data_IF_463198763108
#
_entry.id   IF_463198763108
#
_cell.length_a   1.000
_cell.length_b   1.000
_cell.length_c   1.000
_cell.angle_alpha   90.00
_cell.angle_beta   90.00
_cell.angle_gamma   90.00
#
_symmetry.space_group_name_H-M   'P 1'
#
loop_
_entity.id
_entity.type
_entity.pdbx_description
1 polymer ?
#
# COMPACT_ATOMS: atom_id res chain seq x y z
N UNK A 1 -7.32 -1.55 -34.20
CA UNK A 1 -5.87 -1.39 -33.57
C UNK A 1 -5.58 -0.28 -32.80
N UNK A 2 -5.49 0.92 -33.09
CA UNK A 2 -5.38 1.95 -32.21
C UNK A 2 -6.06 1.67 -30.71
N UNK A 3 -7.34 1.51 -31.05
CA UNK A 3 -8.06 1.35 -29.63
C UNK A 3 -7.84 0.37 -28.97
N UNK A 4 -7.05 -0.70 -29.43
CA UNK A 4 -6.51 -1.86 -28.74
C UNK A 4 -5.15 -1.34 -27.81
N UNK A 5 -4.17 -0.91 -28.56
CA UNK A 5 -3.25 0.39 -27.67
C UNK A 5 -3.83 1.26 -26.76
N UNK A 6 -4.77 1.90 -27.12
CA UNK A 6 -5.23 3.02 -25.75
C UNK A 6 -5.35 2.02 -24.63
N UNK A 7 -6.34 1.03 -25.03
CA UNK A 7 -6.87 -0.08 -23.87
C UNK A 7 -5.61 -0.32 -23.13
N UNK A 8 -4.80 -1.26 -23.90
CA UNK A 8 -3.20 -2.19 -23.48
C UNK A 8 -2.45 -0.68 -22.67
N UNK A 9 -2.70 0.49 -22.97
CA UNK A 9 -1.91 1.43 -22.30
C UNK A 9 -2.69 1.73 -21.13
N UNK A 10 -3.77 2.13 -20.80
CA UNK A 10 -5.01 2.01 -19.92
C UNK A 10 -4.86 0.89 -18.84
N UNK A 11 -4.66 -0.01 -18.84
CA UNK A 11 -4.59 -1.40 -18.15
C UNK A 11 -3.29 -1.26 -17.74
N UNK A 12 -2.35 -1.26 -18.16
CA UNK A 12 -1.01 -1.25 -18.08
C UNK A 12 -0.80 0.11 -16.76
N UNK A 13 -0.75 1.03 -17.35
CA UNK A 13 -1.00 2.43 -16.29
C UNK A 13 -1.57 1.93 -15.09
N UNK A 14 -2.84 1.52 -15.03
CA UNK A 14 -3.50 0.89 -13.91
C UNK A 14 -2.88 0.49 -13.34
N UNK A 15 -2.32 -0.97 -13.68
CA UNK A 15 -0.93 -1.74 -12.70
C UNK A 15 0.01 -1.22 -12.37
N UNK A 16 0.39 0.12 -12.89
CA UNK A 16 1.59 1.08 -12.48
C UNK A 16 1.55 1.34 -11.42
N UNK A 17 0.08 2.01 -11.02
CA UNK A 17 -0.68 2.81 -9.87
C UNK A 17 -1.13 1.86 -8.66
N UNK A 18 -1.36 0.88 -8.90
CA UNK A 18 -1.86 -0.47 -8.22
C UNK A 18 -0.77 -0.85 -7.68
N UNK A 19 0.55 -1.22 -8.36
CA UNK A 19 2.03 -1.34 -7.47
C UNK A 19 2.21 -0.73 -6.60
N UNK A 20 1.88 0.33 -7.00
CA UNK A 20 2.37 1.66 -6.05
C UNK A 20 1.61 1.70 -4.62
N UNK A 21 0.56 1.57 -5.04
CA UNK A 21 -1.09 1.18 -3.48
C UNK A 21 0.11 -0.02 -2.93
N UNK A 22 0.25 -0.81 -3.55
CA UNK A 22 0.62 -2.12 -2.83
C UNK A 22 1.96 -2.11 -2.24
N UNK A 23 3.18 -1.02 -2.76
CA UNK A 23 4.24 -0.82 -1.91
C UNK A 23 3.94 0.44 -0.89
N UNK A 24 3.01 1.24 -1.03
CA UNK A 24 2.33 1.96 0.05
C UNK A 24 1.76 1.89 1.53
N UNK A 25 1.04 -0.19 1.29
CA UNK A 25 0.43 -0.63 2.39
C UNK A 25 1.83 -1.05 2.76
N UNK A 26 2.56 -1.52 2.01
CA UNK A 26 3.95 -2.15 3.17
C UNK A 26 4.96 -1.19 3.99
N UNK A 27 4.65 -0.18 4.03
CA UNK A 27 4.78 0.95 4.84
C UNK A 27 5.07 1.23 6.21
N UNK A 28 5.52 0.97 7.24
CA UNK A 28 4.55 1.14 8.57
C UNK A 28 5.20 2.21 8.53
N UNK A 29 4.07 3.38 8.79
CA UNK A 29 4.08 4.42 9.14
C UNK A 29 3.98 5.05 10.39
N UNK A 30 3.66 3.91 11.85
CA UNK A 30 3.23 4.67 13.13
C UNK A 30 1.94 4.68 13.64
N UNK A 31 1.22 3.93 12.16
CA UNK A 31 -0.41 4.16 12.79
C UNK A 31 -0.45 2.47 12.59
N UNK A 32 -1.53 2.02 13.97
CA UNK A 32 -1.93 0.91 14.73
C UNK A 32 -2.50 0.33 12.81
N UNK A 33 -2.68 -0.86 12.73
CA UNK A 33 -3.35 -1.67 11.54
C UNK A 33 -3.45 -3.11 12.16
N UNK A 34 -4.81 -3.54 12.44
CA UNK A 34 -4.66 -5.29 12.81
C UNK A 34 -3.84 -6.27 11.97
N UNK A 35 -3.80 -5.95 10.74
CA UNK A 35 -2.46 -6.90 9.68
C UNK A 35 -1.65 -7.01 10.44
N UNK A 36 -0.64 -6.26 11.39
CA UNK A 36 0.68 -6.36 12.19
C UNK A 36 0.55 -7.11 13.18
N UNK A 37 -0.64 -7.92 13.80
CA UNK A 37 -1.12 -8.95 15.05
C UNK A 37 -1.84 -10.17 14.39
N UNK A 38 -2.67 -9.66 13.59
CA UNK A 38 -3.45 -10.84 13.45
C UNK A 38 -2.95 -12.01 12.90
N UNK A 39 -1.79 -12.37 12.46
CA UNK A 39 -0.98 -13.31 12.05
C UNK A 39 -0.21 -14.37 12.79
N UNK A 40 -0.29 -13.31 14.45
CA UNK A 40 0.72 -13.92 15.39
C UNK A 40 -0.05 -15.21 15.70
N UNK A 41 0.72 -16.13 16.23
CA UNK A 41 0.73 -17.58 16.79
C UNK A 41 -0.23 -17.71 18.29
N UNK A 42 -0.85 -18.19 18.82
CA UNK A 42 -1.26 -18.15 19.79
C UNK A 42 -2.30 -19.46 20.02
N UNK A 43 -0.99 -20.04 21.48
CA UNK A 43 -1.79 -21.08 22.13
C UNK A 43 -2.59 -21.52 22.65
N UNK A 44 -3.72 -22.11 21.76
CA UNK A 44 -5.38 -22.53 21.50
C UNK A 44 -5.66 -23.90 22.30
N UNK A 45 -5.34 -24.25 23.63
CA UNK A 45 -5.43 -25.24 24.14
C UNK A 45 -4.32 -26.38 23.26
N UNK A 46 -3.51 -25.95 23.17
CA UNK A 46 -2.23 -26.85 22.66
C UNK A 46 -2.29 -26.79 21.49
N UNK A 47 -3.25 -26.03 20.53
CA UNK A 47 -2.87 -25.86 18.92
C UNK A 47 -2.51 -24.23 18.79
N UNK A 48 -1.80 -23.94 17.91
CA UNK A 48 -1.26 -22.79 17.63
C UNK A 48 -2.05 -22.23 16.54
N UNK A 49 -3.04 -21.49 16.71
CA UNK A 49 -3.57 -20.89 15.82
C UNK A 49 -3.77 -19.35 15.81
N UNK A 50 -3.59 -18.51 14.41
CA UNK A 50 -3.60 -17.24 14.18
C UNK A 50 -4.54 -16.06 15.53
N UNK A 51 -4.18 -15.56 15.84
CA UNK A 51 -4.86 -14.25 16.78
C UNK A 51 -6.12 -13.76 16.08
N UNK A 52 -6.73 -13.59 15.05
CA UNK A 52 -7.92 -13.43 14.27
C UNK A 52 -8.94 -14.41 14.63
N UNK A 53 -8.59 -15.52 15.10
CA UNK A 53 -9.26 -17.31 15.21
C UNK A 53 -10.16 -16.85 16.89
N UNK A 54 -9.12 -16.17 17.63
CA UNK A 54 -9.50 -15.88 18.98
C UNK A 54 -9.66 -15.15 19.58
N UNK A 55 -9.66 -14.03 19.25
CA UNK A 55 -10.05 -12.19 19.15
C UNK A 55 -10.40 -11.45 18.39
N UNK A 56 -11.25 -10.68 18.55
CA UNK A 56 -11.22 -9.43 17.73
C UNK A 56 -9.83 -8.60 18.32
N UNK A 57 -9.97 -7.84 16.95
CA UNK A 57 -9.12 -6.94 16.74
C UNK A 57 -9.17 -5.39 15.97
N UNK A 58 -9.79 -4.45 16.91
CA UNK A 58 -9.98 -3.28 16.69
C UNK A 58 -8.80 -2.14 16.68
N UNK A 59 -8.88 -0.70 16.09
CA UNK A 59 -8.09 0.31 16.05
C UNK A 59 -8.89 1.44 16.95
N UNK A 60 -8.12 1.68 17.99
CA UNK A 60 -8.37 2.88 18.64
C UNK A 60 -7.77 4.49 17.89
N UNK A 61 -8.17 5.44 18.02
CA UNK A 61 -7.82 6.69 17.98
C UNK A 61 -6.54 6.39 16.62
N UNK A 62 -6.21 5.64 15.82
CA UNK A 62 -5.22 5.44 14.94
C UNK A 62 -4.25 5.11 15.06
N UNK A 63 -3.77 4.58 16.55
CA UNK A 63 -2.84 4.44 17.03
C UNK A 63 -2.89 3.33 18.50
N UNK A 64 -3.85 2.99 19.11
CA UNK A 64 -3.96 1.79 19.24
C UNK A 64 -4.67 0.44 18.90
N UNK A 65 -3.92 -0.66 18.69
CA UNK A 65 -4.66 -2.10 18.91
C UNK A 65 -5.53 -2.41 20.14
N UNK A 66 -6.60 -2.42 19.49
CA UNK A 66 -7.56 -3.49 21.09
C UNK A 66 -7.54 -4.77 20.44
N UNK A 67 -7.56 -5.54 21.70
CA UNK A 67 -7.54 -6.90 21.28
C UNK A 67 -9.03 -7.38 22.33
N UNK A 68 -9.49 -7.68 21.64
CA UNK A 68 -11.03 -8.58 22.88
C UNK A 68 -11.37 -10.13 22.84
N UNK A 69 -10.15 -10.44 23.54
CA UNK A 69 -10.39 -12.04 23.69
C UNK A 69 -12.43 -12.72 23.46
N UNK A 70 -12.37 -13.95 22.87
CA UNK A 70 -13.87 -14.04 22.82
C UNK A 70 -14.01 -14.79 24.46
N UNK A 71 -12.69 -15.53 24.26
CA UNK A 71 -13.20 -16.31 25.73
C UNK A 71 -11.36 -15.68 27.17
N UNK A 72 -11.67 -15.31 28.32
CA UNK A 72 -11.14 -15.28 29.04
C UNK A 72 -9.70 -15.34 29.54
N UNK A 73 -9.87 -16.76 29.48
CA UNK A 73 -9.30 -18.05 29.59
C UNK A 73 -7.51 -17.33 28.23
N UNK A 74 -8.21 -16.93 27.19
CA UNK A 74 -7.23 -16.73 26.08
C UNK A 74 -6.32 -15.36 26.38
N UNK A 75 -6.34 -14.50 27.22
CA UNK A 75 -5.86 -13.18 27.58
C UNK A 75 -4.03 -13.74 27.79
N UNK A 76 -3.76 -14.83 28.70
CA UNK A 76 -2.58 -14.86 29.18
C UNK A 76 -1.53 -15.31 27.36
N UNK A 77 -2.65 -16.11 26.98
CA UNK A 77 -1.28 -16.92 25.67
C UNK A 77 -1.55 -16.00 24.95
N UNK A 78 -2.41 -14.44 24.63
CA UNK A 78 -2.07 -14.36 23.56
C UNK A 78 -1.31 -12.55 24.14
N UNK A 79 -1.36 -12.27 25.30
CA UNK A 79 0.11 -11.56 25.49
C UNK A 79 1.09 -12.37 25.53
N UNK A 80 1.32 -13.52 26.20
CA UNK A 80 2.46 -14.08 25.68
C UNK A 80 3.16 -13.99 23.83
N UNK A 81 1.90 -14.40 23.33
CA UNK A 81 2.14 -14.22 21.79
C UNK A 81 2.80 -12.87 21.11
N UNK A 82 2.37 -12.03 21.76
CA UNK A 82 2.80 -10.29 21.45
C UNK A 82 4.30 -10.27 21.87
N UNK A 83 4.55 -10.68 23.15
CA UNK A 83 5.94 -10.18 23.79
C UNK A 83 7.04 -11.46 23.43
N UNK A 84 6.89 -12.00 22.57
CA UNK A 84 7.57 -13.22 21.76
C UNK A 84 7.47 -12.76 20.51
N UNK A 85 6.84 -12.14 20.11
CA UNK A 85 6.84 -11.35 18.57
C UNK A 85 8.02 -10.31 18.55
N UNK A 86 9.06 -10.19 16.92
CA UNK A 86 9.88 -9.20 17.20
C UNK A 86 9.41 -7.71 16.78
N UNK A 87 8.48 -7.52 17.15
CA UNK A 87 7.72 -6.51 16.83
C UNK A 87 7.61 -5.33 17.87
N UNK A 88 8.05 -5.35 18.71
CA UNK A 88 8.98 -4.76 19.90
C UNK A 88 7.71 -4.03 20.29
N UNK A 89 6.61 -4.46 20.91
CA UNK A 89 5.00 -4.07 20.97
C UNK A 89 5.14 -4.39 22.81
N UNK A 90 3.83 -3.99 23.29
CA UNK A 90 4.15 -3.46 24.82
C UNK A 90 2.33 -3.83 25.26
N UNK A 91 1.88 -4.82 25.67
CA UNK A 91 0.68 -5.10 25.87
C UNK A 91 0.19 -4.40 27.02
N UNK A 92 -1.23 -3.78 27.12
CA UNK A 92 -1.43 -3.49 28.55
C UNK A 92 -2.99 -4.11 28.72
N UNK A 93 -2.93 -4.97 29.75
CA UNK A 93 -4.40 -5.50 29.85
C UNK A 93 -4.81 -5.07 31.14
N UNK A 94 -6.47 -4.87 30.32
CA UNK A 94 -7.54 -3.84 31.48
C UNK A 94 -8.16 -5.01 31.39
N UNK A 95 -9.07 -5.96 32.70
CA UNK A 95 -10.07 -7.01 32.50
C UNK A 95 -9.04 -8.18 31.87
N UNK A 96 -10.26 -8.02 30.30
CA UNK A 96 -10.66 -9.08 29.09
C UNK A 96 -9.71 -8.32 27.70
N UNK A 97 -9.45 -6.86 27.91
CA UNK A 97 -9.27 -5.87 26.78
C UNK A 97 -7.54 -5.92 26.66
N UNK A 98 -7.00 -5.88 25.91
CA UNK A 98 -5.57 -6.19 25.60
C UNK A 98 -5.42 -4.86 24.84
N UNK A 99 -4.97 -3.81 25.23
CA UNK A 99 -4.53 -2.69 24.60
C UNK A 99 -3.17 -2.51 24.20
N UNK A 100 -2.90 -2.19 22.90
CA UNK A 100 -0.97 -2.08 22.30
C UNK A 100 -0.87 -0.54 21.71
N UNK A 101 -0.31 0.13 22.31
CA UNK A 101 -0.11 1.07 21.63
C UNK A 101 0.87 1.07 20.94
N UNK A 102 0.67 2.01 19.96
CA UNK A 102 1.95 1.81 18.71
C UNK A 102 3.13 2.87 19.26
N UNK A 103 4.36 2.47 19.07
CA UNK A 103 5.22 3.60 19.59
C UNK A 103 5.19 4.92 18.54
N UNK A 104 5.79 6.17 18.86
CA UNK A 104 5.54 7.22 18.24
C UNK A 104 6.97 6.69 17.20
N UNK A 105 6.52 7.79 15.69
CA UNK A 105 7.65 7.33 15.24
C UNK A 105 9.04 8.36 15.52
N UNK A 106 10.27 7.91 15.28
CA UNK A 106 11.01 9.25 14.87
C UNK A 106 11.19 9.98 14.31
N UNK A 107 12.13 11.69 14.18
CA UNK A 107 12.05 12.40 13.22
C UNK A 107 13.36 11.90 12.26
N UNK A 108 13.87 10.91 12.64
CA UNK A 108 15.12 10.22 12.37
C UNK A 108 14.40 9.14 10.89
N UNK A 109 13.36 8.20 11.94
CA UNK A 109 12.52 7.16 10.97
C UNK A 109 11.53 7.90 9.48
N UNK A 110 11.05 8.85 10.23
CA UNK A 110 10.03 9.68 9.11
C UNK A 110 10.74 10.35 8.13
N UNK A 111 12.29 10.85 8.33
CA UNK A 111 12.73 11.02 7.17
C UNK A 111 13.22 9.91 6.09
N UNK A 112 13.34 8.75 7.35
CA UNK A 112 13.73 7.53 5.99
C UNK A 112 12.53 7.53 5.56
N UNK A 113 11.63 7.16 6.10
CA UNK A 113 9.87 6.62 4.96
C UNK A 113 10.06 7.81 4.13
N UNK A 114 9.91 9.03 4.12
CA UNK A 114 9.63 9.94 3.23
C UNK A 114 10.84 9.61 2.10
N UNK A 115 11.73 9.35 2.05
CA UNK A 115 13.06 9.35 1.41
C UNK A 115 12.39 7.84 0.33
N UNK A 116 12.13 6.81 0.95
CA UNK A 116 11.41 5.42 0.57
C UNK A 116 10.10 5.90 -0.28
N UNK A 117 9.66 6.41 0.26
CA UNK A 117 8.30 7.18 -0.62
C UNK A 117 8.58 7.74 -2.00
N UNK A 118 9.44 8.52 -1.50
CA UNK A 118 9.58 9.43 -2.93
C UNK A 118 10.75 8.49 -3.97
N UNK A 119 11.12 7.96 -3.58
CA UNK A 119 11.63 7.28 -4.19
C UNK A 119 10.55 5.82 -5.59
N UNK A 120 9.98 4.76 -4.33
CA UNK A 120 8.69 4.16 -4.91
C UNK A 120 7.96 5.37 -6.01
N UNK A 121 7.72 6.18 -5.84
CA UNK A 121 6.50 7.15 -6.25
C UNK A 121 7.42 7.52 -7.47
N UNK A 122 8.76 7.68 -7.85
CA UNK A 122 9.87 8.08 -8.53
C UNK A 122 9.68 7.12 -9.64
N UNK A 123 10.16 5.67 -9.54
CA UNK A 123 9.87 4.64 -10.45
C UNK A 123 8.76 4.37 -10.67
N UNK A 124 7.07 4.70 -9.76
CA UNK A 124 5.98 4.10 -10.00
C UNK A 124 5.68 5.69 -11.88
N UNK A 125 6.30 6.94 -11.67
CA UNK A 125 6.20 7.43 -12.36
C UNK A 125 7.39 7.28 -13.75
N UNK A 126 8.03 6.61 -13.74
CA UNK A 126 9.14 6.00 -14.78
C UNK A 126 8.66 4.59 -15.33
N UNK A 127 7.79 4.11 -14.40
CA UNK A 127 6.79 2.94 -15.30
C UNK A 127 5.67 3.15 -15.86
N UNK A 128 5.08 4.21 -15.17
CA UNK A 128 3.70 4.96 -16.04
C UNK A 128 4.67 5.59 -17.87
N UNK A 129 5.62 6.19 -17.53
CA UNK A 129 6.10 7.00 -19.11
C UNK A 129 7.18 5.55 -19.85
N UNK A 130 7.33 4.85 -19.26
CA UNK A 130 7.90 3.46 -20.33
C UNK A 130 7.04 3.07 -20.82
N UNK A 131 5.18 3.14 -20.27
CA UNK A 131 4.53 2.32 -21.22
C UNK A 131 3.55 3.56 -21.97
N UNK A 132 3.75 4.66 -21.85
CA UNK A 132 3.43 5.62 -22.54
C UNK A 132 4.61 5.60 -23.67
N UNK A 133 5.88 5.38 -23.76
CA UNK A 133 7.04 5.69 -24.31
C UNK A 133 7.00 4.04 -25.72
N UNK A 134 6.02 3.02 -24.90
CA UNK A 134 6.37 1.62 -25.36
C UNK A 134 4.81 1.65 -26.55
N UNK A 135 3.67 2.26 -26.34
CA UNK A 135 2.56 2.83 -26.95
C UNK A 135 2.55 3.63 -27.79
N UNK A 136 3.95 4.55 -27.71
CA UNK A 136 3.55 5.92 -28.34
C UNK A 136 4.90 5.51 -29.74
N UNK A 137 5.72 4.44 -29.76
CA UNK A 137 6.37 3.87 -30.35
C UNK A 137 5.41 2.81 -31.02
N UNK A 138 4.84 2.18 -30.40
CA UNK A 138 3.66 1.30 -31.55
C UNK A 138 2.92 1.76 -32.58
N UNK A 139 2.33 3.34 -32.15
CA UNK A 139 1.46 3.92 -32.96
C UNK A 139 1.88 4.56 -34.06
N UNK A 140 3.62 4.86 -33.97
CA UNK A 140 4.47 5.86 -35.03
C UNK A 140 5.06 4.47 -35.88
N UNK A 141 4.65 3.28 -35.78
CA UNK A 141 5.43 2.32 -36.62
C UNK A 141 3.73 1.58 -37.06
N UNK A 142 2.64 1.89 -36.74
CA UNK A 142 1.43 1.86 -37.52
C UNK A 142 1.44 2.56 -38.73
N UNK A 143 1.76 3.94 -38.41
CA UNK A 143 1.97 5.35 -39.08
C UNK A 143 3.09 4.92 -40.25
N UNK A 144 4.01 4.54 -40.09
CA UNK A 144 5.36 4.12 -40.56
C UNK A 144 4.63 2.92 -41.90
N UNK A 145 3.91 1.83 -41.03
CA UNK A 145 3.19 0.97 -42.32
C UNK A 145 1.89 1.34 -42.87
N UNK A 146 1.53 2.48 -42.97
CA UNK A 146 0.71 3.57 -43.54
C UNK A 146 -1.00 2.69 -42.90
N UNK A 147 -1.18 2.02 -41.83
CA UNK A 147 -1.83 1.28 -41.28
C UNK A 147 -2.96 2.71 -40.51
N UNK A 148 -2.49 3.57 -40.31
CA UNK A 148 -3.01 4.82 -39.78
C UNK A 148 -2.86 6.59 -40.36
N UNK A 149 -3.66 6.74 -40.83
CA UNK A 149 -3.48 8.61 -41.29
C UNK A 149 -2.52 9.26 -39.87
N UNK A 150 -1.97 10.24 -40.34
CA UNK A 150 -1.05 11.32 -39.21
C UNK A 150 -2.29 11.82 -38.25
N UNK A 151 -3.60 12.31 -38.74
CA UNK A 151 -4.46 12.75 -38.21
C UNK A 151 -4.80 11.92 -36.68
N UNK A 152 -4.78 10.32 -37.07
CA UNK A 152 -5.59 8.81 -36.25
C UNK A 152 -4.11 9.14 -35.28
N UNK A 153 -2.83 8.60 -35.60
CA UNK A 153 -1.42 8.86 -35.15
C UNK A 153 -1.66 10.20 -33.56
N UNK A 154 -2.03 11.46 -34.35
CA UNK A 154 -2.22 12.72 -33.48
C UNK A 154 -2.96 12.38 -32.80
N UNK A 155 -3.83 12.22 -32.62
CA UNK A 155 -5.50 12.24 -31.73
C UNK A 155 -4.92 11.30 -30.47
N UNK A 156 -4.39 9.90 -31.45
CA UNK A 156 -3.99 8.65 -30.06
C UNK A 156 -2.64 8.82 -29.24
N UNK A 157 -2.01 9.68 -30.01
CA UNK A 157 -0.57 10.68 -28.81
C UNK A 157 -1.00 11.13 -27.76
N UNK A 158 -2.63 12.22 -28.48
CA UNK A 158 -2.98 12.82 -27.66
C UNK A 158 -3.42 12.28 -26.34
N UNK A 159 -4.57 11.27 -26.40
CA UNK A 159 -5.27 10.55 -25.47
C UNK A 159 -4.18 9.86 -24.59
N UNK A 160 -3.21 8.82 -25.19
CA UNK A 160 -1.98 8.40 -24.78
C UNK A 160 -1.27 9.31 -23.43
N UNK A 161 -0.96 10.33 -24.05
CA UNK A 161 -0.68 11.63 -22.91
C UNK A 161 -1.64 11.73 -21.98
N UNK A 162 -2.89 11.96 -22.11
CA UNK A 162 -3.76 12.48 -21.22
C UNK A 162 -3.73 11.25 -20.28
N UNK A 163 -3.91 10.07 -20.92
CA UNK A 163 -3.77 8.62 -20.07
C UNK A 163 -2.58 8.86 -18.81
N UNK A 164 -1.63 9.07 -19.53
CA UNK A 164 -0.32 9.62 -18.89
C UNK A 164 -0.36 10.60 -17.72
N UNK A 165 -0.79 11.63 -17.62
CA UNK A 165 -1.03 12.29 -16.74
C UNK A 165 -1.80 12.45 -16.14
N UNK A 166 -2.87 11.47 -16.33
CA UNK A 166 -3.68 11.16 -15.29
C UNK A 166 -3.35 10.19 -14.17
N UNK A 167 -2.93 9.20 -14.88
CA UNK A 167 -1.97 8.44 -13.87
C UNK A 167 -0.79 8.82 -12.81
N UNK A 168 -0.17 9.68 -13.62
CA UNK A 168 0.69 10.43 -12.59
C UNK A 168 0.02 11.22 -11.19
N UNK A 169 -0.78 12.19 -12.02
CA UNK A 169 -1.15 12.86 -10.87
C UNK A 169 -2.22 11.68 -9.87
N UNK A 170 -2.65 10.73 -9.98
CA UNK A 170 -3.04 9.47 -9.10
C UNK A 170 -1.78 8.91 -8.21
N UNK A 171 -0.90 9.29 -8.55
CA UNK A 171 0.71 8.61 -8.00
C UNK A 171 1.12 10.06 -7.54
N UNK A 172 0.66 11.16 -7.64
CA UNK A 172 1.12 12.11 -6.55
C UNK A 172 0.21 12.13 -5.59
N UNK A 173 -1.35 12.31 -5.83
CA UNK A 173 -2.39 12.66 -4.42
C UNK A 173 -2.02 10.76 -3.68
N UNK A 174 -1.81 10.01 -4.33
CA UNK A 174 -0.80 8.78 -2.85
C UNK A 174 0.02 9.37 -2.14
N UNK A 175 1.27 9.69 -2.78
CA UNK A 175 2.23 10.13 -2.47
C UNK A 175 1.86 11.28 -1.62
N UNK A 176 1.57 12.22 -1.81
CA UNK A 176 1.02 13.12 -0.83
C UNK A 176 0.08 12.74 0.40
N UNK A 177 -1.08 11.96 0.01
CA UNK A 177 -1.74 11.66 1.07
C UNK A 177 -0.88 10.93 2.62
N UNK A 178 0.11 9.72 1.61
CA UNK A 178 1.01 9.37 2.40
C UNK A 178 1.76 9.94 3.25
N UNK A 179 2.75 11.26 2.70
CA UNK A 179 3.22 12.15 3.51
C UNK A 179 2.94 12.45 4.73
N UNK A 180 2.06 13.05 4.23
CA UNK A 180 0.87 13.14 5.71
C UNK A 180 0.38 12.54 6.30
N UNK A 181 0.17 11.38 6.23
CA UNK A 181 0.03 10.26 7.13
C UNK A 181 1.13 10.21 8.08
N UNK A 182 2.77 10.18 7.50
CA UNK A 182 3.70 9.84 8.15
C UNK A 182 4.30 11.33 8.82
N UNK A 183 3.75 12.18 8.86
CA UNK A 183 3.88 13.58 9.67
C UNK A 183 2.84 13.79 10.28
N UNK A 184 1.75 13.30 10.65
CA UNK A 184 0.25 13.14 11.55
C UNK A 184 0.87 12.83 12.70
N UNK A 185 1.88 11.98 12.92
CA UNK A 185 2.18 10.96 14.22
C UNK A 185 3.05 11.93 15.03
#
# INVERSE_FOLDING_TARGET
MLEDLKKDAATRMVKCVQNFQADLKKLRTGRAHPSLIEHLKVDYYGSEVPLQQVASIAVEEGRTLVISPWEKASVQAIEKAIFKSDLGLTPMTAGTVIRIPMPPLTEERRREISKVLRHDAENARVAVRNVRRDVMNDIKEMLKEKLVSQDDERRAEAEVQKLTDKHIADIEALLAAKEKEVMQV
#
